data_IF_410395914214
#
_entry.id   IF_410395914214
#
_cell.length_a   1.000
_cell.length_b   1.000
_cell.length_c   1.000
_cell.angle_alpha   90.00
_cell.angle_beta   90.00
_cell.angle_gamma   90.00
#
_symmetry.space_group_name_H-M   'P 1'
#
loop_
_entity.id
_entity.type
_entity.pdbx_description
1 polymer ?
#
# COMPACT_ATOMS: atom_id res chain seq x y z
N UNK A 1 49.66 -10.53 -45.86
CA UNK A 1 48.69 -9.92 -44.32
C UNK A 1 49.35 -9.62 -43.03
N UNK A 2 48.95 -8.28 -43.57
CA UNK A 2 49.03 -7.21 -42.37
C UNK A 2 48.57 -7.99 -40.71
N UNK A 3 49.84 -7.15 -39.79
CA UNK A 3 49.32 -7.60 -38.35
C UNK A 3 48.32 -7.50 -38.08
N UNK A 4 47.30 -8.64 -37.36
CA UNK A 4 45.86 -8.28 -36.74
C UNK A 4 46.73 -7.07 -35.63
N UNK A 5 46.43 -5.86 -35.28
CA UNK A 5 46.76 -4.82 -34.26
C UNK A 5 46.02 -5.63 -33.10
N UNK A 6 46.13 -6.33 -32.44
CA UNK A 6 45.90 -6.64 -31.01
C UNK A 6 45.75 -5.49 -30.14
N UNK A 7 44.44 -4.88 -29.94
CA UNK A 7 43.93 -3.93 -29.32
C UNK A 7 44.09 -4.05 -27.90
N UNK A 8 44.99 -2.77 -27.55
CA UNK A 8 46.09 -2.87 -26.29
C UNK A 8 44.26 -2.86 -25.49
N UNK A 9 44.22 -3.76 -24.25
CA UNK A 9 42.99 -3.34 -23.44
C UNK A 9 43.38 -2.13 -22.76
N UNK A 10 42.19 -1.47 -22.80
CA UNK A 10 42.01 -0.01 -21.81
C UNK A 10 41.71 -0.08 -20.56
N UNK A 11 41.88 -0.61 -19.67
CA UNK A 11 41.83 -1.55 -18.38
C UNK A 11 40.81 -0.09 -18.11
N UNK A 12 39.53 0.03 -17.19
CA UNK A 12 38.64 1.19 -16.82
C UNK A 12 39.38 1.53 -14.98
N UNK A 13 39.61 2.58 -14.83
CA UNK A 13 40.19 3.02 -13.38
C UNK A 13 38.76 2.71 -12.61
N UNK A 14 39.63 2.58 -11.28
CA UNK A 14 38.93 2.08 -10.45
C UNK A 14 37.48 3.10 -9.85
N UNK A 15 37.53 4.79 -10.52
CA UNK A 15 36.82 5.29 -10.36
C UNK A 15 35.32 4.89 -11.43
N UNK A 16 35.98 4.59 -12.32
CA UNK A 16 34.89 4.16 -13.05
C UNK A 16 34.16 2.82 -12.90
N UNK A 17 34.58 2.60 -12.59
CA UNK A 17 34.27 0.67 -11.69
C UNK A 17 33.37 1.16 -11.12
N UNK A 18 33.60 1.90 -9.83
CA UNK A 18 32.79 2.36 -8.71
C UNK A 18 31.58 3.24 -9.11
N UNK A 19 31.67 3.97 -10.37
CA UNK A 19 30.72 4.72 -10.38
C UNK A 19 29.56 4.02 -11.01
N UNK A 20 30.18 3.00 -11.99
CA UNK A 20 29.41 1.97 -12.43
C UNK A 20 28.39 1.59 -11.55
N UNK A 21 28.69 1.05 -10.36
CA UNK A 21 28.50 0.36 -9.21
C UNK A 21 27.09 1.32 -8.46
N UNK A 22 27.43 3.06 -8.58
CA UNK A 22 26.72 3.31 -7.78
C UNK A 22 26.21 3.82 -8.86
N UNK A 23 25.80 3.88 -9.98
CA UNK A 23 24.30 4.13 -11.47
C UNK A 23 23.94 2.90 -11.13
N UNK A 24 24.46 1.95 -10.83
CA UNK A 24 23.50 0.37 -10.56
C UNK A 24 22.69 0.49 -9.28
N UNK A 25 23.14 1.44 -8.46
CA UNK A 25 22.60 1.33 -7.32
C UNK A 25 21.78 2.44 -7.59
N UNK A 26 21.73 3.78 -7.98
CA UNK A 26 20.41 4.36 -8.72
C UNK A 26 19.82 3.87 -9.34
N UNK A 27 20.06 3.19 -10.58
CA UNK A 27 18.70 2.75 -11.05
C UNK A 27 18.16 2.21 -9.95
N UNK A 28 18.42 1.23 -9.55
CA UNK A 28 17.39 -0.16 -9.27
C UNK A 28 16.63 0.82 -7.63
N UNK A 29 17.53 1.80 -6.96
CA UNK A 29 16.38 2.34 -6.03
C UNK A 29 15.61 3.17 -6.55
N UNK A 30 15.51 4.01 -7.91
CA UNK A 30 14.41 4.58 -8.09
C UNK A 30 13.70 3.77 -9.05
N UNK A 31 13.96 2.54 -9.16
CA UNK A 31 13.06 1.65 -9.93
C UNK A 31 12.06 1.05 -8.27
N UNK A 32 12.38 1.20 -7.24
CA UNK A 32 11.77 0.90 -5.90
C UNK A 32 11.30 2.46 -5.75
N UNK A 33 11.05 3.52 -5.50
CA UNK A 33 10.40 4.46 -5.50
C UNK A 33 9.75 4.80 -6.21
N UNK A 34 9.69 4.23 -7.39
CA UNK A 34 8.52 4.15 -8.86
C UNK A 34 7.57 2.87 -8.18
N UNK A 35 8.16 2.26 -7.57
CA UNK A 35 7.13 0.80 -7.03
C UNK A 35 6.32 1.59 -5.82
N UNK A 36 7.35 2.10 -4.68
CA UNK A 36 6.66 2.94 -3.65
C UNK A 36 5.63 4.00 -3.62
N UNK A 37 5.59 4.64 -4.54
CA UNK A 37 4.73 5.32 -5.17
C UNK A 37 3.05 5.01 -5.79
N UNK A 38 3.73 3.68 -6.88
CA UNK A 38 2.56 2.63 -7.32
C UNK A 38 1.58 2.07 -5.65
N UNK A 39 2.06 1.69 -4.66
CA UNK A 39 1.89 1.26 -3.84
C UNK A 39 0.87 2.13 -3.18
N UNK A 40 0.70 3.45 -2.96
CA UNK A 40 0.47 4.76 -2.59
C UNK A 40 -1.01 5.08 -3.57
N UNK A 41 -0.65 5.09 -4.99
CA UNK A 41 -1.59 4.86 -5.84
C UNK A 41 -2.58 3.71 -5.54
N UNK A 42 -2.17 2.04 -5.42
CA UNK A 42 -3.11 1.79 -5.53
C UNK A 42 -3.68 1.48 -4.16
N UNK A 43 -3.36 1.52 -2.95
CA UNK A 43 -3.94 2.15 -1.62
C UNK A 43 -5.07 3.21 -1.62
N UNK A 44 -4.78 4.21 -2.43
CA UNK A 44 -5.76 5.45 -2.80
C UNK A 44 -6.70 5.48 -3.38
N UNK A 45 -6.50 4.52 -4.42
CA UNK A 45 -7.60 4.14 -5.72
C UNK A 45 -8.79 2.99 -5.36
N UNK A 46 -8.28 2.43 -3.75
CA UNK A 46 -9.36 1.27 -3.34
C UNK A 46 -10.50 1.79 -2.84
N UNK A 47 -10.10 3.49 -2.58
CA UNK A 47 -11.45 4.15 -1.73
C UNK A 47 -12.20 5.05 -2.65
N UNK A 48 -13.62 4.89 -2.71
CA UNK A 48 -13.79 6.07 -4.05
C UNK A 48 -14.26 7.48 -3.43
N UNK A 49 -14.90 7.47 -1.63
CA UNK A 49 -14.90 8.71 -0.99
C UNK A 49 -13.77 9.38 -0.05
N UNK A 50 -13.28 9.96 0.60
CA UNK A 50 -12.66 10.66 1.61
C UNK A 50 -12.94 9.54 2.94
N UNK A 51 -14.41 9.69 2.98
CA UNK A 51 -15.08 9.02 4.51
C UNK A 51 -14.63 7.46 4.47
N UNK A 52 -14.46 6.77 3.52
CA UNK A 52 -14.20 5.38 3.47
C UNK A 52 -12.49 4.78 3.86
N UNK A 53 -11.30 6.10 3.33
CA UNK A 53 -10.67 6.24 3.80
C UNK A 53 -10.08 6.19 5.47
N UNK A 54 -10.48 5.13 6.31
CA UNK A 54 -10.11 5.41 7.37
C UNK A 54 -8.49 5.00 7.81
N UNK A 55 -7.49 5.69 8.59
CA UNK A 55 -6.55 5.60 9.18
C UNK A 55 -5.73 3.93 9.08
N UNK A 56 -5.97 3.14 9.84
CA UNK A 56 -6.20 1.44 9.68
C UNK A 56 -6.64 0.91 8.36
N UNK A 57 -7.37 1.28 7.63
CA UNK A 57 -7.66 0.84 6.55
C UNK A 57 -6.95 1.37 5.04
N UNK A 58 -6.71 2.22 5.07
CA UNK A 58 -5.37 3.15 4.48
C UNK A 58 -3.94 1.87 4.54
N UNK A 59 -3.72 1.91 5.99
CA UNK A 59 -2.33 1.56 6.91
C UNK A 59 -2.90 -0.03 5.86
N UNK A 60 -3.72 -1.10 6.53
CA UNK A 60 -3.88 -2.28 6.02
C UNK A 60 -3.48 -2.38 3.90
N UNK A 61 -4.17 -1.11 3.30
CA UNK A 61 -3.79 -1.25 2.17
C UNK A 61 -2.54 -0.69 1.39
N UNK A 62 -1.60 0.15 1.94
CA UNK A 62 -0.53 -0.11 2.27
C UNK A 62 0.42 -1.28 2.38
N UNK A 63 -0.29 -1.82 3.54
CA UNK A 63 1.05 -2.93 4.31
C UNK A 63 0.65 -3.94 3.07
N UNK A 64 -0.37 -4.04 2.38
CA UNK A 64 -0.40 -4.93 0.86
C UNK A 64 -0.15 -5.04 0.38
N UNK A 65 0.08 -3.69 -0.33
CA UNK A 65 1.01 -3.63 -1.50
C UNK A 65 2.38 -3.67 -1.57
N UNK A 66 2.46 -2.65 0.00
CA UNK A 66 4.06 -3.57 -0.26
C UNK A 66 4.33 -4.59 0.24
N UNK A 67 3.82 -5.33 -0.09
CA UNK A 67 3.68 -7.10 -0.15
C UNK A 67 3.81 -7.69 -1.17
N UNK A 68 3.49 -6.94 -2.20
CA UNK A 68 3.65 -7.08 -3.46
C UNK A 68 4.90 -7.32 -4.58
N UNK A 69 4.81 -7.18 -5.13
CA UNK A 69 6.03 -7.57 -5.93
C UNK A 69 5.88 -6.39 -7.30
N UNK A 70 6.56 -5.51 -7.91
CA UNK A 70 6.20 -4.45 -9.17
C UNK A 70 5.46 -5.18 -9.99
N UNK A 71 5.33 -6.23 -10.88
CA UNK A 71 4.65 -6.97 -11.65
C UNK A 71 3.31 -7.29 -10.82
N UNK A 72 3.19 -7.96 -9.95
CA UNK A 72 1.44 -8.15 -9.24
C UNK A 72 1.31 -6.52 -8.86
N UNK A 73 1.59 -5.57 -8.58
CA UNK A 73 1.40 -4.29 -8.27
C UNK A 73 0.41 -3.90 -9.19
N UNK A 74 1.25 -3.86 -10.54
CA UNK A 74 0.86 -3.12 -12.11
C UNK A 74 -0.39 -4.23 -12.26
N UNK A 75 -0.30 -5.39 -12.25
CA UNK A 75 -1.73 -5.78 -12.18
C UNK A 75 -2.80 -6.04 -11.68
N UNK A 76 -2.70 -5.73 -10.18
CA UNK A 76 -3.73 -5.13 -9.55
C UNK A 76 -3.95 -3.72 -9.46
N UNK A 77 -3.66 -3.05 -10.68
CA UNK A 77 -3.54 -1.82 -10.83
C UNK A 77 -4.68 -1.87 -11.92
N UNK A 78 -3.74 -2.42 -13.19
CA UNK A 78 -4.53 -2.53 -14.24
C UNK A 78 -5.84 -3.50 -14.31
N UNK A 79 -6.58 -4.16 -13.99
CA UNK A 79 -6.98 -4.80 -13.38
C UNK A 79 -8.93 -4.63 -13.18
N UNK A 80 -8.33 -3.58 -11.81
CA UNK A 80 -9.95 -3.28 -11.68
C UNK A 80 -9.61 -1.43 -11.40
N UNK A 81 -8.47 -1.07 -12.01
CA UNK A 81 -8.63 0.37 -12.16
C UNK A 81 -8.44 1.10 -13.66
N UNK A 82 -8.35 0.01 -14.64
CA UNK A 82 -8.19 -0.11 -16.14
C UNK A 82 -8.49 1.76 -16.46
N UNK A 83 -9.74 1.63 -16.27
CA UNK A 83 -10.59 3.56 -17.02
C UNK A 83 -9.72 4.21 -16.17
N UNK A 84 -8.87 4.63 -14.99
CA UNK A 84 -8.31 5.51 -14.15
C UNK A 84 -6.68 5.25 -14.37
N UNK A 85 -6.39 4.88 -15.54
CA UNK A 85 -4.99 4.43 -15.59
C UNK A 85 -4.66 4.33 -16.95
N UNK A 86 -4.11 5.74 -18.00
CA UNK A 86 -3.87 6.06 -18.69
C UNK A 86 -3.14 5.37 -19.74
N UNK A 87 -3.88 4.69 -21.16
CA UNK A 87 -2.91 3.56 -21.78
C UNK A 87 -1.71 3.91 -21.76
N UNK A 88 -0.95 5.50 -22.07
CA UNK A 88 0.57 5.69 -22.00
C UNK A 88 1.24 5.36 -20.73
N UNK A 89 0.65 6.00 -19.99
CA UNK A 89 1.12 5.20 -18.48
C UNK A 89 1.17 3.44 -18.31
N UNK A 90 0.47 3.06 -18.41
CA UNK A 90 0.20 1.61 -18.30
C UNK A 90 0.97 0.86 -19.67
N UNK A 91 1.72 1.61 -20.71
CA UNK A 91 2.65 1.14 -21.67
C UNK A 91 3.80 1.11 -20.93
N UNK A 92 4.46 2.34 -19.93
CA UNK A 92 5.27 2.33 -20.11
C UNK A 92 5.64 2.02 -18.77
N UNK A 93 4.46 1.88 -17.58
CA UNK A 93 4.83 0.99 -16.81
C UNK A 93 5.50 -0.79 -16.93
N UNK A 94 5.19 -1.29 -18.42
CA UNK A 94 5.29 -2.59 -18.41
C UNK A 94 6.62 -2.72 -19.07
N UNK A 95 7.03 -1.51 -19.77
CA UNK A 95 8.98 -1.04 -19.96
C UNK A 95 9.37 -1.40 -19.07
N UNK A 96 8.99 -0.28 -17.36
CA UNK A 96 9.78 -0.19 -16.72
C UNK A 96 9.63 -1.49 -15.82
N UNK A 97 8.55 -2.18 -15.59
CA UNK A 97 8.91 -3.83 -15.52
C UNK A 97 9.67 -4.56 -16.20
N UNK A 98 9.85 -4.24 -17.35
CA UNK A 98 11.08 -5.28 -18.08
C UNK A 98 12.24 -4.63 -17.77
N UNK A 99 12.37 -3.89 -17.57
CA UNK A 99 13.66 -2.92 -17.25
C UNK A 99 14.30 -3.18 -15.62
N UNK A 100 13.27 -3.39 -14.61
CA UNK A 100 13.85 -3.38 -13.62
C UNK A 100 14.03 -5.36 -13.46
N UNK A 101 13.13 -5.86 -14.10
CA UNK A 101 13.29 -7.39 -14.20
C UNK A 101 14.81 -8.00 -14.93
N UNK A 102 15.02 -7.09 -15.84
CA UNK A 102 16.65 -7.78 -16.32
C UNK A 102 17.19 -6.81 -15.43
N UNK A 103 17.73 -5.53 -14.75
CA UNK A 103 18.12 -5.05 -13.64
C UNK A 103 18.17 -6.32 -12.57
N UNK A 104 17.45 -6.72 -12.23
CA UNK A 104 17.27 -7.59 -11.03
C UNK A 104 18.06 -8.72 -11.28
N UNK A 105 17.92 -9.30 -12.59
CA UNK A 105 17.94 -10.84 -12.87
C UNK A 105 18.99 -11.11 -13.55
N UNK A 106 19.36 -10.45 -15.05
CA UNK A 106 19.77 -10.57 -15.86
C UNK A 106 21.11 -9.55 -15.96
N UNK A 107 21.09 -8.19 -15.32
CA UNK A 107 22.14 -7.36 -15.89
C UNK A 107 23.63 -7.40 -15.67
N UNK A 108 24.17 -7.71 -14.40
CA UNK A 108 25.32 -8.48 -14.09
C UNK A 108 25.81 -9.49 -14.59
N UNK A 109 25.16 -10.83 -15.10
CA UNK A 109 25.37 -11.48 -15.73
C UNK A 109 25.31 -11.64 -16.95
N UNK A 110 24.51 -10.53 -18.03
CA UNK A 110 25.05 -10.73 -19.47
C UNK A 110 26.09 -9.12 -19.51
N UNK A 111 26.19 -8.22 -18.90
CA UNK A 111 27.28 -7.40 -18.76
C UNK A 111 28.19 -7.18 -18.16
N UNK A 112 28.53 -8.14 -17.39
CA UNK A 112 29.88 -8.34 -16.17
C UNK A 112 31.06 -8.67 -17.35
N UNK A 113 31.31 -9.02 -18.27
CA UNK A 113 31.91 -9.24 -19.33
C UNK A 113 32.67 -7.60 -20.07
N UNK A 114 31.91 -6.61 -19.63
CA UNK A 114 32.23 -5.32 -20.31
C UNK A 114 33.09 -4.11 -19.40
N UNK A 115 33.07 -4.84 -18.30
CA UNK A 115 33.52 -4.56 -16.98
C UNK A 115 35.05 -4.48 -16.87
N UNK A 116 35.73 -4.90 -18.25
CA UNK A 116 37.79 -5.17 -17.98
C UNK A 116 37.87 -3.65 -19.08
N UNK A 117 36.88 -3.21 -20.16
CA UNK A 117 37.36 -2.12 -20.98
C UNK A 117 37.13 -0.71 -20.58
N UNK A 118 37.49 0.04 -20.63
CA UNK A 118 36.89 1.62 -20.37
C UNK A 118 35.87 2.09 -21.14
N UNK A 119 35.73 2.06 -22.47
CA UNK A 119 35.07 2.66 -23.16
C UNK A 119 33.27 1.61 -23.29
N UNK A 120 33.49 0.30 -22.76
CA UNK A 120 32.64 -0.42 -22.51
C UNK A 120 32.28 -0.27 -21.12
N UNK A 121 32.70 0.41 -20.17
CA UNK A 121 32.18 0.56 -19.11
C UNK A 121 31.35 1.77 -19.40
N UNK A 122 31.90 3.08 -19.48
CA UNK A 122 31.09 4.09 -20.05
C UNK A 122 29.42 3.70 -20.51
N UNK A 123 29.67 3.01 -21.63
CA UNK A 123 28.63 2.13 -22.64
C UNK A 123 27.41 1.63 -21.18
N UNK A 124 27.74 0.83 -20.46
CA UNK A 124 27.49 0.65 -18.91
C UNK A 124 26.43 1.43 -18.34
N UNK A 125 27.25 2.81 -17.99
CA UNK A 125 26.89 3.79 -17.18
C UNK A 125 26.11 4.34 -17.85
N UNK A 126 25.88 5.13 -19.47
CA UNK A 126 25.17 5.52 -20.28
C UNK A 126 23.51 4.74 -20.10
N UNK A 127 23.84 3.23 -20.20
CA UNK A 127 22.54 2.61 -20.30
C UNK A 127 21.85 2.20 -18.53
N UNK A 128 22.58 2.16 -17.47
CA UNK A 128 22.38 2.31 -16.33
C UNK A 128 21.82 4.18 -15.81
N UNK A 129 21.91 5.12 -16.37
CA UNK A 129 21.44 6.58 -16.56
C UNK A 129 20.41 6.21 -17.18
N UNK A 130 20.13 6.16 -18.49
CA UNK A 130 19.10 5.94 -19.47
C UNK A 130 17.95 5.01 -18.32
N UNK A 131 18.35 3.99 -18.00
CA UNK A 131 16.86 3.65 -16.62
C UNK A 131 16.65 4.30 -15.54
N UNK A 132 17.68 4.88 -15.28
CA UNK A 132 17.63 6.08 -13.60
C UNK A 132 16.44 7.25 -14.39
N UNK A 133 16.73 7.56 -15.06
CA UNK A 133 15.96 8.73 -16.37
C UNK A 133 14.23 8.02 -16.23
N UNK A 134 14.42 7.10 -16.67
CA UNK A 134 13.09 6.12 -17.12
C UNK A 134 12.09 6.07 -15.93
N UNK A 135 13.03 5.43 -14.55
CA UNK A 135 12.20 5.44 -13.53
C UNK A 135 11.87 6.65 -12.37
N UNK A 136 12.79 7.72 -12.94
CA UNK A 136 12.25 8.92 -12.16
C UNK A 136 11.59 9.54 -12.96
N UNK A 137 11.33 9.99 -14.27
CA UNK A 137 10.67 10.11 -15.05
C UNK A 137 9.05 9.67 -15.28
N UNK A 138 9.00 8.39 -15.42
CA UNK A 138 7.69 7.79 -15.09
C UNK A 138 6.86 8.06 -13.65
N UNK A 139 7.58 7.88 -12.76
CA UNK A 139 7.18 8.22 -11.30
C UNK A 139 6.51 9.47 -11.03
N UNK A 140 7.44 10.69 -11.51
CA UNK A 140 7.16 12.08 -11.75
C UNK A 140 5.85 12.37 -12.35
N UNK A 141 5.41 11.97 -13.24
CA UNK A 141 4.34 11.48 -14.20
C UNK A 141 3.02 10.89 -13.84
N UNK A 142 2.96 9.96 -12.92
CA UNK A 142 1.88 8.82 -12.00
C UNK A 142 1.78 9.64 -11.13
N UNK A 143 3.07 10.35 -9.90
CA UNK A 143 2.61 11.13 -9.09
C UNK A 143 1.84 12.77 -9.32
N UNK A 144 2.31 13.32 -10.52
CA UNK A 144 1.51 14.41 -11.45
C UNK A 144 -0.01 14.11 -11.61
N UNK A 145 -0.13 12.96 -12.03
CA UNK A 145 -1.43 12.37 -12.87
C UNK A 145 -2.37 12.13 -11.85
N UNK A 146 -2.14 11.32 -10.64
CA UNK A 146 -2.76 11.18 -9.24
C UNK A 146 -2.79 12.39 -8.54
N UNK A 147 -2.13 12.98 -8.57
CA UNK A 147 -2.60 14.08 -7.55
C UNK A 147 -3.90 14.98 -7.16
N UNK A 148 -4.46 15.44 -8.61
CA UNK A 148 -6.00 15.49 -8.34
C UNK A 148 -6.58 14.73 -7.74
N UNK A 149 -6.70 13.41 -8.01
CA UNK A 149 -7.03 12.83 -6.89
C UNK A 149 -7.23 12.60 -5.30
N UNK A 150 -5.00 12.77 -5.14
CA UNK A 150 -5.42 13.16 -3.74
C UNK A 150 -6.00 13.50 -2.93
N UNK A 151 -5.82 14.92 -3.72
CA UNK A 151 -6.28 16.62 -3.34
C UNK A 151 -7.86 16.25 -2.68
N UNK A 152 -8.71 15.28 -3.19
CA UNK A 152 -9.61 15.22 -3.00
C UNK A 152 -9.71 14.34 -1.88
N UNK A 153 -9.11 13.36 -1.15
CA UNK A 153 -8.97 12.81 -0.15
C UNK A 153 -8.57 13.75 1.22
N UNK A 154 -7.47 15.35 0.60
CA UNK A 154 -7.16 16.10 1.79
C UNK A 154 -5.30 15.97 1.83
N UNK A 155 -5.14 14.94 0.92
CA UNK A 155 -3.64 15.29 0.53
C UNK A 155 -3.25 16.35 -0.86
N UNK A 156 -2.56 17.23 -0.51
CA UNK A 156 -1.83 18.69 -1.13
C UNK A 156 -0.73 18.39 -0.90
N UNK A 157 -0.54 19.58 -1.86
CA UNK A 157 1.25 19.84 -2.03
C UNK A 157 1.84 20.57 -0.30
N UNK A 158 0.99 21.33 -0.46
CA UNK A 158 1.34 21.73 1.07
C UNK A 158 1.35 20.91 2.25
N UNK A 159 0.46 19.79 2.18
CA UNK A 159 0.89 19.16 3.53
C UNK A 159 2.26 17.67 3.08
N UNK A 160 2.15 17.63 1.93
CA UNK A 160 3.37 17.38 1.30
C UNK A 160 4.71 17.69 2.48
N UNK A 161 4.91 18.94 1.39
CA UNK A 161 5.97 19.62 2.24
C UNK A 161 6.28 19.83 3.00
N UNK A 162 4.74 20.27 4.10
CA UNK A 162 4.98 19.98 5.43
C UNK A 162 5.69 18.94 6.08
N UNK A 163 4.88 17.78 6.02
CA UNK A 163 5.25 16.50 6.05
C UNK A 163 7.19 16.21 5.57
N UNK A 164 7.46 16.55 4.77
CA UNK A 164 8.66 16.67 4.22
C UNK A 164 9.60 17.44 4.85
N UNK A 165 9.35 18.20 5.43
CA UNK A 165 10.30 19.19 6.08
C UNK A 165 10.42 18.30 7.73
N UNK A 166 8.99 17.96 8.11
CA UNK A 166 9.30 17.48 9.62
C UNK A 166 10.40 16.40 8.94
N UNK A 167 10.22 15.25 8.35
CA UNK A 167 11.51 14.20 8.30
C UNK A 167 12.62 14.95 7.55
N UNK A 168 12.98 16.10 6.97
CA UNK A 168 14.29 15.98 7.04
C UNK A 168 14.91 17.07 8.48
N UNK A 169 13.20 17.33 9.28
CA UNK A 169 13.90 17.97 10.74
C UNK A 169 14.60 16.65 11.53
N UNK A 170 14.27 15.05 11.31
CA UNK A 170 14.50 14.59 11.73
C UNK A 170 13.25 14.09 12.66
N UNK A 171 12.03 14.47 12.42
CA UNK A 171 10.72 13.78 13.21
C UNK A 171 10.92 12.28 12.76
N UNK A 172 10.48 11.58 13.72
CA UNK A 172 10.23 9.79 13.46
C UNK A 172 9.24 9.50 12.89
N UNK A 173 9.08 8.83 11.81
CA UNK A 173 7.02 8.59 11.84
C UNK A 173 7.08 7.02 12.27
N UNK A 174 5.94 6.92 12.94
CA UNK A 174 5.22 6.24 13.31
C UNK A 174 5.34 4.69 12.00
N UNK A 175 5.59 3.72 12.32
CA UNK A 175 5.72 2.63 11.43
C UNK A 175 4.46 2.44 11.59
N UNK A 176 4.37 1.71 10.17
CA UNK A 176 3.25 1.22 9.58
C UNK A 176 2.38 0.20 10.80
N UNK A 177 1.38 0.04 10.81
CA UNK A 177 0.64 -1.02 11.71
C UNK A 177 1.06 -2.46 11.09
N UNK A 178 1.69 -3.41 11.82
CA UNK A 178 1.33 -4.64 11.40
C UNK A 178 0.35 -5.86 11.85
N UNK A 179 -0.49 -5.86 11.36
CA UNK A 179 -0.97 -6.91 12.00
C UNK A 179 -1.37 -7.95 10.75
N UNK A 180 -1.97 -9.63 11.04
CA UNK A 180 -2.56 -10.17 10.28
C UNK A 180 -3.70 -10.16 9.19
N UNK A 181 -3.33 -10.85 8.24
CA UNK A 181 -4.87 -10.89 7.47
C UNK A 181 -6.09 -11.58 8.35
N UNK A 182 -7.72 -10.80 8.30
CA UNK A 182 -8.48 -12.00 8.86
C UNK A 182 -8.67 -13.28 8.40
N UNK A 183 -8.94 -14.11 9.05
CA UNK A 183 -9.22 -15.46 8.25
C UNK A 183 -10.50 -15.35 7.63
N UNK A 184 -10.84 -16.42 6.70
CA UNK A 184 -12.35 -16.67 6.08
C UNK A 184 -13.15 -16.43 7.15
N UNK A 185 -13.43 -17.20 8.53
CA UNK A 185 -14.08 -16.93 9.17
C UNK A 185 -13.22 -16.50 11.03
N UNK A 186 -13.81 -15.79 11.30
CA UNK A 186 -13.48 -15.22 13.17
C UNK A 186 -14.21 -15.62 13.84
N UNK A 187 -13.47 -16.26 15.37
CA UNK A 187 -14.31 -16.53 16.04
C UNK A 187 -14.27 -14.73 16.86
N UNK A 188 -15.27 -14.46 16.93
CA UNK A 188 -15.35 -13.62 17.91
C UNK A 188 -16.00 -13.57 18.96
N UNK A 189 -15.74 -12.98 20.50
CA UNK A 189 -15.76 -13.26 21.47
C UNK A 189 -16.52 -12.00 22.56
N UNK A 190 -15.79 -10.85 22.25
CA UNK A 190 -15.87 -9.47 22.52
C UNK A 190 -16.29 -8.36 21.70
N UNK A 191 -17.28 -7.53 21.68
CA UNK A 191 -17.33 -5.92 21.09
C UNK A 191 -17.36 -5.06 21.94
N UNK A 192 -16.74 -4.33 22.17
CA UNK A 192 -15.87 -2.99 22.89
C UNK A 192 -16.57 -1.54 22.07
N UNK A 193 -16.91 -1.06 22.48
CA UNK A 193 -17.00 0.34 22.45
C UNK A 193 -15.90 1.62 22.74
N UNK A 194 -15.06 1.92 21.78
CA UNK A 194 -14.08 2.54 21.69
C UNK A 194 -14.09 4.16 21.84
N UNK A 195 -13.12 5.07 22.62
CA UNK A 195 -13.39 6.44 22.07
C UNK A 195 -12.54 6.25 21.45
N UNK A 196 -12.66 7.46 20.30
CA UNK A 196 -11.11 8.44 19.62
C UNK A 196 -11.24 9.21 19.92
N UNK A 197 -9.84 9.49 20.83
CA UNK A 197 -9.15 10.74 21.34
C UNK A 197 -9.24 11.71 20.39
N UNK A 198 -9.27 11.77 19.68
CA UNK A 198 -9.32 13.14 18.65
C UNK A 198 -10.56 13.35 18.47
N UNK A 199 -11.82 12.91 18.49
CA UNK A 199 -13.35 12.95 18.34
C UNK A 199 -14.40 12.73 19.55
N UNK A 200 -14.64 13.93 20.33
CA UNK A 200 -15.22 13.55 21.14
C UNK A 200 -16.82 12.99 20.83
N UNK A 201 -17.11 12.25 22.14
CA UNK A 201 -18.42 11.76 21.90
C UNK A 201 -18.53 10.62 20.34
N UNK A 202 -17.31 10.45 19.76
CA UNK A 202 -17.63 9.35 18.74
C UNK A 202 -16.82 8.02 19.53
N UNK A 203 -17.09 6.93 19.22
CA UNK A 203 -16.52 5.66 19.62
C UNK A 203 -17.10 4.69 18.54
N UNK A 204 -15.86 3.79 18.45
CA UNK A 204 -15.67 3.12 17.28
C UNK A 204 -15.94 1.53 17.85
N UNK A 205 -16.74 0.48 17.09
CA UNK A 205 -16.94 -0.31 17.59
C UNK A 205 -15.59 -1.53 17.46
N UNK A 206 -15.00 -1.98 18.20
CA UNK A 206 -13.41 -2.93 18.24
C UNK A 206 -14.43 -4.27 18.83
N UNK A 207 -13.67 -5.16 17.89
CA UNK A 207 -13.99 -6.89 17.70
C UNK A 207 -12.84 -6.90 18.70
N UNK A 208 -12.89 -8.18 19.37
CA UNK A 208 -11.54 -9.21 19.75
C UNK A 208 -12.28 -10.90 19.46
N UNK A 209 -11.23 -11.19 19.17
CA UNK A 209 -10.87 -12.96 18.16
C UNK A 209 -10.81 -13.33 19.56
N UNK A 210 -10.40 -14.71 19.48
CA UNK A 210 -10.15 -16.07 20.08
C UNK A 210 -8.75 -15.92 20.09
N UNK A 211 -8.06 -15.88 19.27
CA UNK A 211 -6.89 -15.42 18.99
C UNK A 211 -6.33 -14.12 19.45
N UNK A 212 -6.67 -13.50 20.47
CA UNK A 212 -7.01 -12.25 21.01
C UNK A 212 -6.59 -10.65 19.81
N UNK A 213 -6.85 -11.54 18.58
CA UNK A 213 -6.47 -10.04 17.82
C UNK A 213 -7.46 -9.20 17.73
N UNK A 214 -7.94 -7.76 17.62
CA UNK A 214 -8.56 -6.94 17.59
C UNK A 214 -8.65 -6.58 16.10
N UNK A 215 -10.41 -6.18 15.78
CA UNK A 215 -10.64 -5.68 14.36
C UNK A 215 -11.36 -4.06 14.73
N UNK A 216 -11.62 -3.54 13.86
CA UNK A 216 -12.57 -2.70 13.70
C UNK A 216 -13.37 -2.28 12.76
N UNK A 217 -14.76 -2.01 12.49
CA UNK A 217 -15.13 -1.87 11.74
C UNK A 217 -14.86 -0.95 10.34
N UNK A 218 -15.09 -1.43 9.24
CA UNK A 218 -14.40 -0.39 8.38
C UNK A 218 -15.43 -0.99 6.86
N UNK A 219 -14.86 -0.01 5.78
CA UNK A 219 -15.41 0.06 4.63
C UNK A 219 -16.16 -1.22 4.24
N UNK A 220 -15.72 -1.96 4.33
CA UNK A 220 -15.72 -3.98 3.36
C UNK A 220 -15.79 -4.81 4.73
N UNK A 221 -16.25 -4.70 6.40
CA UNK A 221 -16.65 -5.11 6.94
C UNK A 221 -15.75 -4.77 8.54
N UNK A 222 -14.90 -6.14 8.67
CA UNK A 222 -13.46 -6.32 9.81
C UNK A 222 -12.57 -5.64 9.37
N UNK A 223 -11.51 -4.41 9.19
CA UNK A 223 -10.48 -3.79 9.44
C UNK A 223 -9.21 -3.99 10.30
N UNK A 224 -8.20 -3.71 10.17
CA UNK A 224 -7.30 -3.57 11.07
C UNK A 224 -7.80 -2.53 12.19
N UNK A 225 -7.26 -2.35 13.27
CA UNK A 225 -7.66 -1.14 14.37
C UNK A 225 -6.09 -0.99 14.48
N UNK A 226 -5.92 0.92 15.05
CA UNK A 226 -4.92 1.37 15.68
C UNK A 226 -4.94 1.26 16.87
N UNK A 227 -5.32 0.15 17.94
CA UNK A 227 -4.86 -0.11 19.27
C UNK A 227 -4.26 -1.88 19.19
N UNK A 228 -3.35 -1.59 19.91
CA UNK A 228 -2.66 -2.81 20.34
C UNK A 228 -3.66 -3.84 21.24
N UNK A 229 -4.07 -3.72 22.22
CA UNK A 229 -4.10 -4.02 23.30
C UNK A 229 -5.77 -3.12 23.92
N UNK A 230 -6.80 -4.25 24.50
CA UNK A 230 -8.20 -3.88 25.16
C UNK A 230 -7.13 -3.22 26.86
N UNK A 231 -7.97 -1.53 26.43
CA UNK A 231 -7.41 -0.70 27.64
C UNK A 231 -8.80 -0.61 28.76
N UNK A 232 -8.16 -0.35 30.27
CA UNK A 232 -9.37 -0.49 31.03
C UNK A 232 -10.49 0.72 30.89
N UNK A 233 -10.64 1.34 30.27
CA UNK A 233 -11.30 2.79 29.59
C UNK A 233 -12.25 2.32 28.41
N UNK A 234 -12.07 0.99 27.72
CA UNK A 234 -12.98 0.57 27.09
C UNK A 234 -14.09 -0.26 27.70
N UNK A 235 -15.39 0.04 27.03
CA UNK A 235 -16.93 -0.45 27.54
C UNK A 235 -17.22 -1.55 27.10
N UNK A 236 -17.49 -2.64 27.16
CA UNK A 236 -18.49 -3.47 26.60
C UNK A 236 -20.00 -3.36 25.86
N UNK A 237 -19.37 -3.26 24.86
CA UNK A 237 -20.67 -3.16 23.77
C UNK A 237 -22.09 -3.98 24.09
N UNK A 238 -22.67 -3.56 25.16
CA UNK A 238 -23.82 -4.94 25.57
C UNK A 238 -24.81 -5.13 24.72
N UNK A 239 -25.52 -4.47 23.66
CA UNK A 239 -25.94 -4.48 22.56
C UNK A 239 -25.56 -5.47 21.58
N UNK A 240 -24.51 -6.23 21.41
CA UNK A 240 -23.45 -7.06 20.47
C UNK A 240 -23.17 -7.79 21.04
N UNK A 241 -22.66 -7.59 22.28
CA UNK A 241 -22.51 -8.43 23.30
C UNK A 241 -23.15 -9.53 23.80
N UNK A 242 -24.49 -9.67 23.74
CA UNK A 242 -25.30 -10.59 24.23
C UNK A 242 -25.98 -11.89 23.03
N UNK A 243 -25.32 -11.26 21.59
CA UNK A 243 -25.30 -12.36 20.69
C UNK A 243 -23.46 -13.16 20.36
N UNK A 244 -22.73 -13.06 20.94
CA UNK A 244 -21.23 -13.29 21.16
C UNK A 244 -20.87 -14.21 22.45
N UNK A 245 -20.30 -15.60 22.17
CA UNK A 245 -19.40 -15.29 20.94
C UNK A 245 -20.34 -16.04 19.64
N UNK A 246 -19.63 -15.30 18.21
CA UNK A 246 -20.05 -15.87 17.35
C UNK A 246 -18.96 -16.22 16.08
N UNK A 247 -18.95 -17.13 15.34
CA UNK A 247 -18.22 -16.96 14.10
C UNK A 247 -18.76 -16.04 13.21
N UNK A 248 -17.87 -15.32 12.43
CA UNK A 248 -18.47 -14.50 11.79
C UNK A 248 -17.34 -14.41 10.59
N UNK A 249 -17.92 -13.79 9.19
CA UNK A 249 -17.39 -14.06 7.99
C UNK A 249 -16.35 -12.29 8.24
N UNK A 250 -15.25 -11.79 8.73
CA UNK A 250 -14.89 -10.54 8.38
C UNK A 250 -15.33 -9.59 7.01
N UNK A 251 -14.96 -10.44 6.29
CA UNK A 251 -15.01 -9.30 4.97
C UNK A 251 -16.90 -10.46 4.32
N UNK A 252 -17.41 -9.89 4.95
CA UNK A 252 -18.91 -10.17 3.99
C UNK A 252 -19.08 -10.16 2.82
N UNK A 253 -20.31 -10.62 2.20
CA UNK A 253 -20.75 -9.79 1.01
C UNK A 253 -21.53 -8.48 1.73
N UNK A 254 -20.69 -7.64 0.31
CA UNK A 254 -20.80 -5.75 0.84
C UNK A 254 -21.78 -5.68 -0.63
N UNK A 255 -23.05 -5.01 -0.72
CA UNK A 255 -24.04 -4.08 -1.52
C UNK A 255 -23.33 -2.83 -1.88
N UNK A 256 -22.19 -2.53 -0.91
CA UNK A 256 -20.97 -0.93 -1.17
C UNK A 256 -20.56 -0.68 0.13
N UNK A 257 -19.55 -0.34 0.09
CA UNK A 257 -19.13 0.30 1.41
C UNK A 257 -19.78 0.58 2.07
N UNK A 258 -19.56 0.30 3.69
CA UNK A 258 -20.25 0.57 4.81
C UNK A 258 -21.47 -0.01 4.55
N UNK A 259 -21.93 -0.82 3.60
CA UNK A 259 -23.16 -1.47 3.86
C UNK A 259 -23.25 -3.49 3.11
N UNK A 260 -23.53 -3.65 4.90
CA UNK A 260 -22.97 -5.17 5.15
C UNK A 260 -23.79 -6.01 6.35
N UNK A 261 -23.75 -6.92 6.43
CA UNK A 261 -24.21 -7.62 7.70
C UNK A 261 -23.51 -8.48 7.83
N UNK A 262 -23.41 -8.47 9.41
CA UNK A 262 -22.59 -9.51 9.88
C UNK A 262 -24.01 -10.63 10.86
N UNK A 263 -23.73 -12.22 10.44
CA UNK A 263 -24.35 -13.34 11.04
C UNK A 263 -23.75 -13.13 12.32
N UNK A 264 -24.99 -13.11 13.56
CA UNK A 264 -24.64 -13.79 15.13
C UNK A 264 -24.68 -14.60 15.43
N UNK A 265 -24.77 -14.93 16.50
CA UNK A 265 -25.30 -16.42 17.71
C UNK A 265 -26.77 -16.05 17.72
N UNK A 266 -27.30 -16.95 18.37
CA UNK A 266 -29.18 -17.37 18.03
C UNK A 266 -29.85 -16.67 16.75
N UNK A 267 -29.13 -16.69 15.69
CA UNK A 267 -29.55 -16.06 14.40
C UNK A 267 -29.64 -14.27 14.63
N UNK A 268 -29.44 -13.43 15.29
CA UNK A 268 -29.31 -11.94 15.04
C UNK A 268 -28.27 -11.85 14.08
N UNK A 269 -28.76 -10.67 13.11
CA UNK A 269 -27.61 -9.92 12.06
C UNK A 269 -27.68 -8.73 12.82
N UNK A 270 -26.24 -8.66 12.83
CA UNK A 270 -25.88 -6.95 12.52
C UNK A 270 -25.52 -6.18 11.46
N UNK A 271 -26.17 -5.55 11.60
CA UNK A 271 -26.88 -4.64 10.20
C UNK A 271 -25.37 -3.03 10.46
N UNK A 272 -24.35 -3.09 9.33
CA UNK A 272 -23.47 -1.84 9.09
C UNK A 272 -24.35 -1.18 8.12
N UNK A 273 -24.63 0.22 8.22
CA UNK A 273 -25.08 1.28 6.97
C UNK A 273 -24.15 2.31 7.29
N UNK A 274 -24.40 2.54 5.96
CA UNK A 274 -23.46 4.26 5.49
C UNK A 274 -24.11 5.11 6.32
N UNK A 275 -23.30 6.04 6.37
CA UNK A 275 -23.79 7.01 7.83
C UNK A 275 -23.76 8.27 6.40
N UNK A 276 -24.57 9.16 6.37
CA UNK A 276 -24.14 10.42 5.96
C UNK A 276 -23.98 12.18 6.64
N UNK A 277 -23.84 11.47 8.06
CA UNK A 277 -23.46 12.43 9.06
C UNK A 277 -22.10 12.37 9.69
N UNK A 278 -22.00 12.96 10.90
CA UNK A 278 -20.85 13.02 10.96
C UNK A 278 -19.79 11.58 11.19
N UNK A 279 -21.06 10.45 11.42
CA UNK A 279 -19.82 9.36 11.58
C UNK A 279 -20.03 8.37 10.08
N UNK A 280 -19.21 7.90 9.56
CA UNK A 280 -19.01 6.70 8.70
C UNK A 280 -20.21 5.96 8.38
N UNK A 281 -20.90 5.53 9.41
CA UNK A 281 -21.67 4.57 9.84
C UNK A 281 -22.71 4.47 10.85
N UNK A 282 -23.85 3.51 11.11
CA UNK A 282 -24.70 3.31 11.52
C UNK A 282 -24.95 2.15 11.96
N UNK A 283 -25.13 1.33 13.13
CA UNK A 283 -25.17 0.03 13.40
C UNK A 283 -26.43 -0.10 13.68
N UNK A 284 -27.03 -1.64 13.98
CA UNK A 284 -28.49 -1.80 14.08
C UNK A 284 -28.28 -3.64 14.50
N UNK A 285 -28.46 -4.34 15.41
CA UNK A 285 -29.13 -5.81 15.73
C UNK A 285 -30.58 -5.99 15.26
N UNK A 286 -30.96 -7.00 14.30
CA UNK A 286 -31.85 -7.41 14.59
C UNK A 286 -31.90 -8.68 14.53
N UNK A 287 -32.65 -9.12 15.88
CA UNK A 287 -32.96 -10.22 16.05
C UNK A 287 -33.75 -10.92 15.46
N UNK A 288 -33.39 -12.90 15.31
CA UNK A 288 -34.70 -13.58 14.45
C UNK A 288 -35.53 -13.00 14.99
N UNK A 289 -37.12 -13.43 14.30
CA UNK A 289 -37.86 -13.18 14.61
C UNK A 289 -38.00 -14.35 14.79
N UNK A 290 -38.91 -15.19 15.84
CA UNK A 290 -39.17 -16.74 16.22
C UNK A 290 -40.47 -16.73 15.88
#
# INVERSE_FOLDING_TARGET
MSPEQIEVPNPPSEDLIKETYAKFGLAYYLSEVLHRSLCVVYAMLTFDKKEDATRPRIEEKISLAFSLTLGQLIGELKHPFEELLPEEISLRLDDALAKRKFLAHHFWYERIHLMYDAQDVLTLIEELDAYADLFDKLEQEISAYFMPRFSQFGITDGLLQERLAKLKAGDVEEPLITQRRPKKRELILRAWDVNVPDIIGYHVQVFESDDGCLWQLCDVGLGWTRFESVTPDWKINEAIQRYLPANINPRPEILGPWNYDFQLAKGATLKIRRNHGEKAYSWDINPLKK
#
